data_IF_635816775510
#
_entry.id   IF_635816775510
#
_cell.length_a   1.000
_cell.length_b   1.000
_cell.length_c   1.000
_cell.angle_alpha   90.00
_cell.angle_beta   90.00
_cell.angle_gamma   90.00
#
_symmetry.space_group_name_H-M   'P 1'
#
loop_
_entity.id
_entity.type
_entity.pdbx_description
1 polymer ?
#
# COMPACT_ATOMS: atom_id res chain seq x y z
N UNK A 1 -16.73 32.48 5.09
CA UNK A 1 -16.12 31.84 4.10
C UNK A 1 -17.17 30.57 4.17
N UNK A 2 -17.68 30.31 3.41
CA UNK A 2 -18.08 28.43 3.50
C UNK A 2 -17.05 27.42 3.95
N UNK A 3 -17.63 26.43 4.44
CA UNK A 3 -16.63 25.94 5.00
C UNK A 3 -16.20 24.43 3.98
N UNK A 4 -14.99 24.45 4.20
CA UNK A 4 -14.62 23.48 2.89
C UNK A 4 -15.47 22.30 2.84
N UNK A 5 -16.08 21.93 1.23
CA UNK A 5 -17.34 21.25 0.97
C UNK A 5 -16.74 19.35 0.86
N UNK A 6 -15.79 19.09 1.39
CA UNK A 6 -15.08 18.16 0.74
C UNK A 6 -14.99 17.19 1.97
N UNK A 7 -14.86 15.63 1.48
CA UNK A 7 -15.66 14.24 2.16
C UNK A 7 -14.72 14.30 3.64
N UNK A 8 -13.03 14.78 3.33
CA UNK A 8 -11.89 14.77 4.62
C UNK A 8 -12.08 15.96 5.13
N UNK A 9 -12.90 17.07 4.82
CA UNK A 9 -12.69 18.40 5.29
C UNK A 9 -12.48 18.52 6.87
N UNK A 10 -11.35 19.48 7.82
CA UNK A 10 -10.86 19.14 8.39
C UNK A 10 -10.19 17.91 9.42
N UNK A 11 -9.90 17.26 7.93
CA UNK A 11 -9.34 15.65 8.29
C UNK A 11 -8.14 16.09 8.45
N UNK A 12 -6.59 15.36 9.22
CA UNK A 12 -5.19 15.17 8.87
C UNK A 12 -5.14 13.82 8.19
N UNK A 13 -4.34 14.01 7.36
CA UNK A 13 -3.93 12.27 6.32
C UNK A 13 -2.65 11.94 6.16
N UNK A 14 -1.95 11.01 6.44
CA UNK A 14 -0.75 10.36 6.36
C UNK A 14 -0.98 9.61 5.63
N UNK A 15 -0.40 9.84 4.05
CA UNK A 15 0.11 8.95 2.61
C UNK A 15 1.51 8.65 3.10
N UNK A 16 1.68 7.24 2.68
CA UNK A 16 2.94 6.38 2.78
C UNK A 16 3.38 6.16 1.49
N UNK A 17 4.03 5.82 1.36
CA UNK A 17 4.36 5.23 -0.18
C UNK A 17 4.63 6.21 -1.48
N UNK A 18 4.78 7.38 -1.24
CA UNK A 18 4.72 8.44 -2.24
C UNK A 18 5.87 8.77 -3.19
N UNK A 19 6.50 8.06 -4.00
CA UNK A 19 7.54 8.21 -4.66
C UNK A 19 7.69 8.92 -6.11
N UNK A 20 6.53 8.75 -6.90
CA UNK A 20 6.71 9.61 -8.47
C UNK A 20 5.00 9.70 -8.48
N UNK A 21 4.61 10.84 -9.41
CA UNK A 21 3.69 11.36 -9.72
C UNK A 21 2.63 9.92 -9.79
N UNK A 22 3.04 9.57 -10.52
CA UNK A 22 2.08 7.71 -11.02
C UNK A 22 1.75 6.94 -10.35
N UNK A 23 2.12 6.92 -8.68
CA UNK A 23 2.48 6.20 -7.81
C UNK A 23 0.76 6.07 -7.71
N UNK A 24 0.17 4.95 -6.94
CA UNK A 24 -1.36 5.06 -6.61
C UNK A 24 -1.97 5.83 -5.28
N UNK A 25 -0.42 5.97 -4.27
CA UNK A 25 -0.71 6.84 -3.49
C UNK A 25 -0.39 8.21 -3.47
N UNK A 26 0.48 8.63 -4.75
CA UNK A 26 0.73 10.36 -5.07
C UNK A 26 -1.49 10.58 -5.37
N UNK A 27 -1.91 10.04 -6.59
CA UNK A 27 -3.49 10.25 -6.72
C UNK A 27 -3.99 10.51 -5.62
N UNK A 28 -3.83 9.00 -4.19
CA UNK A 28 -4.79 8.89 -2.97
C UNK A 28 -4.33 10.49 -2.42
N UNK A 29 -3.23 10.94 -2.63
CA UNK A 29 -3.07 12.30 -1.82
C UNK A 29 -3.37 13.45 -2.42
N UNK A 30 -3.23 13.43 -3.58
CA UNK A 30 -4.42 14.89 -4.48
C UNK A 30 -5.62 14.99 -4.65
N UNK A 31 -6.24 13.50 -4.25
CA UNK A 31 -7.83 13.44 -4.22
C UNK A 31 -8.52 13.91 -2.81
N UNK A 32 -7.23 13.46 -2.04
CA UNK A 32 -7.11 14.05 -0.79
C UNK A 32 -7.31 14.93 -0.57
N UNK A 33 -6.41 15.87 -0.82
CA UNK A 33 -6.14 17.36 -0.35
C UNK A 33 -7.18 17.84 -1.60
N UNK A 34 -7.53 17.91 -2.73
CA UNK A 34 -9.28 18.07 -3.46
C UNK A 34 -10.64 18.02 -2.47
N UNK A 35 -10.61 16.84 -1.63
CA UNK A 35 -11.60 16.83 -0.40
C UNK A 35 -11.09 17.12 1.01
N UNK A 36 -10.60 18.48 0.97
CA UNK A 36 -10.14 19.22 1.72
C UNK A 36 -9.58 18.85 3.08
N UNK A 37 -8.55 17.64 3.11
CA UNK A 37 -7.67 17.20 3.77
C UNK A 37 -6.35 18.02 3.92
N UNK A 38 -5.87 17.91 5.55
CA UNK A 38 -4.49 17.97 5.26
C UNK A 38 -3.45 16.87 5.23
N UNK A 39 -2.66 16.95 3.91
CA UNK A 39 -2.51 15.73 3.50
C UNK A 39 -0.69 16.02 4.08
N UNK A 40 -0.42 15.10 4.52
CA UNK A 40 1.16 14.93 5.15
C UNK A 40 1.87 13.18 4.51
N UNK A 41 2.69 14.18 3.67
CA UNK A 41 3.33 12.02 3.24
C UNK A 41 4.49 11.95 4.02
N UNK A 42 5.51 10.97 3.65
CA UNK A 42 6.25 10.08 4.46
C UNK A 42 6.90 9.52 3.24
N UNK A 43 8.23 9.52 3.47
CA UNK A 43 8.76 8.85 2.49
C UNK A 43 10.26 8.33 3.06
N UNK A 44 11.05 6.88 2.54
CA UNK A 44 11.79 6.42 2.75
C UNK A 44 13.56 7.73 2.41
N UNK A 45 13.85 7.59 3.66
CA UNK A 45 14.89 8.50 3.66
C UNK A 45 16.21 8.55 1.83
N UNK A 46 16.44 7.63 1.35
CA UNK A 46 16.66 7.01 0.40
C UNK A 46 16.23 7.82 -0.27
N UNK A 47 15.55 8.08 -0.68
CA UNK A 47 14.30 8.30 -1.77
C UNK A 47 13.47 9.82 -1.02
N UNK A 48 13.58 10.64 0.07
CA UNK A 48 12.91 11.64 -0.10
C UNK A 48 12.74 12.47 -0.72
N UNK A 49 13.46 12.97 -1.21
CA UNK A 49 14.18 14.01 -2.24
C UNK A 49 13.00 13.89 -3.67
N UNK A 50 12.81 12.97 -4.12
CA UNK A 50 11.54 12.45 -5.03
C UNK A 50 10.13 12.63 -4.30
N UNK A 51 9.74 12.13 -3.38
CA UNK A 51 8.94 12.61 -2.61
C UNK A 51 8.48 13.60 -2.13
N UNK A 52 9.23 14.92 -1.77
CA UNK A 52 9.20 16.24 -1.80
C UNK A 52 9.26 17.04 -2.90
N UNK A 53 9.72 16.45 -4.41
CA UNK A 53 8.93 17.06 -5.30
C UNK A 53 7.57 16.79 -6.01
N UNK A 54 7.17 15.25 -5.57
CA UNK A 54 6.09 14.85 -5.68
C UNK A 54 5.18 15.95 -5.11
N UNK A 55 5.03 16.49 -3.77
CA UNK A 55 4.50 16.55 -2.63
C UNK A 55 4.65 18.54 -3.04
N UNK A 56 5.63 19.13 -3.07
CA UNK A 56 5.31 20.58 -4.23
C UNK A 56 4.77 20.60 -5.62
N UNK A 57 4.89 19.40 -6.67
CA UNK A 57 4.02 19.11 -7.64
C UNK A 57 1.87 19.35 -7.17
N UNK A 58 1.80 18.48 -5.65
CA UNK A 58 0.81 18.58 -5.58
C UNK A 58 0.40 19.72 -4.67
N UNK A 59 1.24 20.82 -4.63
CA UNK A 59 0.94 22.16 -3.81
C UNK A 59 0.93 21.97 -2.19
N UNK A 60 1.60 20.53 -1.58
CA UNK A 60 0.96 20.16 -0.47
C UNK A 60 2.07 20.94 0.72
N UNK A 61 2.14 21.78 1.87
CA UNK A 61 2.51 22.81 2.24
C UNK A 61 3.52 22.20 3.71
N UNK A 62 2.98 20.69 3.99
CA UNK A 62 3.74 20.19 4.81
C UNK A 62 5.13 19.51 4.21
N UNK A 63 6.01 19.60 4.96
CA UNK A 63 7.66 18.67 4.36
C UNK A 63 7.24 17.14 4.82
N UNK A 64 8.01 16.61 4.02
CA UNK A 64 7.87 15.04 3.88
C UNK A 64 8.60 14.59 5.42
N UNK A 65 7.69 13.61 5.86
CA UNK A 65 8.58 13.37 7.04
C UNK A 65 9.39 11.98 6.98
N UNK A 66 10.60 11.85 7.11
CA UNK A 66 11.16 10.61 6.66
C UNK A 66 10.90 9.12 7.54
N UNK A 67 10.70 8.39 6.98
CA UNK A 67 10.12 6.89 7.17
C UNK A 67 11.19 5.48 6.47
N UNK A 68 11.32 4.97 7.33
CA UNK A 68 11.80 3.93 7.08
C UNK A 68 10.60 3.00 8.13
N UNK A 69 10.25 1.68 7.38
CA UNK A 69 9.17 0.59 8.05
C UNK A 69 10.11 -0.28 8.43
N UNK A 70 10.93 -0.22 8.08
CA UNK A 70 12.16 -1.43 8.49
C UNK A 70 13.17 -1.09 9.48
N UNK A 71 12.88 -0.08 9.70
CA UNK A 71 13.90 0.76 11.07
C UNK A 71 13.31 0.96 12.35
N UNK A 72 13.54 0.48 13.21
CA UNK A 72 12.75 0.25 14.40
C UNK A 72 12.83 2.07 15.18
N UNK A 73 14.03 3.00 15.11
CA UNK A 73 14.49 4.08 15.25
C UNK A 73 13.54 4.90 14.10
N UNK A 74 13.64 4.63 13.13
CA UNK A 74 12.99 5.76 12.23
C UNK A 74 11.41 5.41 12.77
N UNK A 75 10.49 4.21 12.64
CA UNK A 75 9.16 3.89 13.39
C UNK A 75 9.24 4.94 14.64
N UNK A 76 9.79 4.77 15.46
CA UNK A 76 9.75 5.45 16.88
C UNK A 76 10.03 6.70 16.94
N UNK A 77 10.54 7.63 15.68
CA UNK A 77 10.17 9.64 15.37
C UNK A 77 9.38 9.30 14.68
N UNK A 78 8.47 8.98 14.06
CA UNK A 78 7.49 9.40 13.64
C UNK A 78 6.11 9.85 14.27
N UNK A 79 5.88 9.33 15.30
CA UNK A 79 5.20 10.39 15.96
C UNK A 79 5.56 11.83 16.87
N UNK A 80 6.77 11.23 17.19
CA UNK A 80 7.18 13.16 17.35
C UNK A 80 7.39 14.00 16.39
N UNK A 81 8.05 13.17 14.69
CA UNK A 81 8.40 14.14 14.23
C UNK A 81 6.85 14.85 13.09
N UNK A 82 5.63 14.06 13.27
CA UNK A 82 4.34 14.41 12.73
C UNK A 82 3.99 15.76 14.58
N UNK A 83 4.28 15.84 15.44
CA UNK A 83 3.80 16.52 16.16
C UNK A 83 4.64 17.90 16.05
N UNK A 84 5.63 17.76 16.09
CA UNK A 84 6.50 18.90 15.49
C UNK A 84 6.03 19.65 14.57
N UNK A 85 5.36 18.97 13.71
CA UNK A 85 4.34 19.78 12.49
C UNK A 85 3.25 20.15 12.94
N UNK A 86 2.79 20.46 14.52
CA UNK A 86 1.40 20.54 14.80
C UNK A 86 0.42 19.35 15.22
N UNK A 87 0.85 18.73 14.26
CA UNK A 87 -0.33 17.06 14.29
C UNK A 87 -0.71 16.92 16.02
N UNK A 88 -2.00 17.12 16.29
CA UNK A 88 -2.55 16.29 17.35
C UNK A 88 -2.68 15.35 17.23
N UNK A 89 -3.67 15.07 15.81
CA UNK A 89 -4.65 13.79 15.44
C UNK A 89 -4.20 13.42 14.07
N UNK A 90 -4.17 11.86 13.67
CA UNK A 90 -4.40 11.84 12.58
C UNK A 90 -5.85 10.89 12.13
N UNK A 91 -6.53 11.78 11.33
CA UNK A 91 -8.25 11.49 11.08
C UNK A 91 -7.65 9.82 9.61
N UNK A 92 -6.93 9.53 9.33
CA UNK A 92 -6.24 8.90 8.64
C UNK A 92 -5.26 8.59 8.15
N UNK A 93 -4.85 7.05 7.92
CA UNK A 93 -3.44 6.82 7.49
C UNK A 93 -3.22 5.66 6.36
N UNK A 94 -2.94 6.04 5.38
CA UNK A 94 -2.57 5.17 3.55
C UNK A 94 -1.18 4.92 3.63
N UNK A 95 -1.14 3.10 4.04
CA UNK A 95 -0.29 2.39 3.59
C UNK A 95 0.05 1.73 2.30
N UNK A 96 0.59 3.01 1.39
CA UNK A 96 1.13 1.88 0.34
C UNK A 96 2.75 1.64 -0.15
N UNK A 97 2.82 0.61 0.75
CA UNK A 97 4.28 0.03 0.88
C UNK A 97 4.48 -1.04 0.11
N UNK A 98 5.18 -2.01 -0.58
CA UNK A 98 5.52 -2.96 -0.61
C UNK A 98 6.66 -2.81 -1.23
N UNK A 99 7.53 -4.17 -1.26
CA UNK A 99 8.82 -4.24 -2.06
C UNK A 99 9.38 -6.08 -1.85
N UNK A 100 9.65 -6.56 -3.38
CA UNK A 100 10.54 -7.90 -3.51
C UNK A 100 11.68 -7.45 -4.25
N UNK A 101 12.71 -8.60 -3.68
CA UNK A 101 13.65 -8.75 -4.52
C UNK A 101 13.33 -9.59 -5.90
N UNK A 102 13.59 -9.24 -7.35
CA UNK A 102 13.91 -9.89 -8.76
C UNK A 102 13.53 -11.51 -8.09
N UNK A 103 14.05 -11.95 -7.46
CA UNK A 103 14.25 -13.66 -7.41
C UNK A 103 12.74 -14.00 -6.49
N UNK A 104 12.52 -12.86 -5.73
CA UNK A 104 11.09 -13.46 -5.00
C UNK A 104 9.87 -13.57 -6.22
N UNK A 105 10.29 -12.71 -7.45
CA UNK A 105 8.90 -12.71 -8.04
C UNK A 105 9.09 -13.91 -9.70
N UNK A 106 8.23 -13.63 -9.86
CA UNK A 106 7.81 -15.05 -11.53
C UNK A 106 6.87 -15.89 -10.57
N UNK A 107 7.97 -16.97 -9.72
CA UNK A 107 7.12 -17.96 -9.01
C UNK A 107 7.58 -18.56 -7.43
N UNK A 108 6.96 -19.19 -6.95
CA UNK A 108 7.17 -19.54 -5.63
C UNK A 108 8.02 -20.08 -5.38
N UNK A 109 8.14 -21.20 -6.28
CA UNK A 109 9.21 -22.15 -6.14
C UNK A 109 10.39 -21.42 -6.47
N UNK A 110 11.80 -21.77 -6.62
CA UNK A 110 12.47 -21.49 -7.58
C UNK A 110 12.71 -22.73 -8.66
N UNK A 111 12.67 -21.65 -9.78
CA UNK A 111 12.74 -22.98 -11.06
C UNK A 111 14.09 -23.03 -11.20
N UNK A 112 14.65 -24.17 -10.81
CA UNK A 112 16.10 -24.44 -11.14
C UNK A 112 16.24 -24.98 -12.79
N UNK A 113 17.59 -24.05 -13.24
CA UNK A 113 17.62 -24.32 -14.65
C UNK A 113 18.02 -26.07 -14.54
N UNK A 114 16.99 -26.82 -15.82
CA UNK A 114 17.54 -28.36 -15.63
C UNK A 114 18.85 -28.34 -15.71
N UNK A 115 19.47 -29.26 -15.19
CA UNK A 115 21.06 -29.50 -14.87
C UNK A 115 22.05 -29.00 -13.55
N UNK A 116 21.22 -28.10 -13.55
CA UNK A 116 22.30 -26.77 -12.24
C UNK A 116 21.83 -27.83 -10.38
N UNK A 117 20.91 -28.81 -10.72
CA UNK A 117 20.50 -29.00 -9.34
C UNK A 117 21.86 -30.17 -8.43
N UNK A 118 22.78 -29.78 -7.86
CA UNK A 118 23.78 -30.52 -6.91
C UNK A 118 23.47 -29.89 -5.65
N UNK A 119 23.51 -30.53 -4.93
CA UNK A 119 23.39 -30.38 -3.60
C UNK A 119 24.66 -29.53 -3.45
N UNK A 120 25.39 -28.56 -3.06
CA UNK A 120 26.28 -27.81 -3.08
C UNK A 120 26.50 -26.72 -1.88
N UNK A 121 27.79 -25.91 -1.84
CA UNK A 121 27.70 -24.80 -1.03
C UNK A 121 27.04 -23.82 -1.68
N UNK A 122 26.90 -23.65 -2.99
CA UNK A 122 26.68 -22.33 -3.89
C UNK A 122 25.09 -22.59 -3.82
N UNK A 123 24.42 -23.62 -3.79
CA UNK A 123 22.78 -24.34 -3.60
C UNK A 123 22.40 -23.80 -2.09
N UNK A 124 23.69 -24.05 -1.45
CA UNK A 124 22.69 -23.25 0.21
C UNK A 124 22.91 -21.96 0.08
N UNK A 125 24.07 -21.52 -0.66
CA UNK A 125 24.06 -19.90 0.02
C UNK A 125 23.13 -19.18 -1.07
N UNK A 126 22.91 -19.37 -1.80
CA UNK A 126 21.49 -19.54 -3.03
C UNK A 126 20.22 -19.33 -1.67
N UNK A 127 19.86 -20.53 -1.15
CA UNK A 127 18.87 -20.30 -0.73
C UNK A 127 18.86 -19.73 0.50
N UNK A 128 19.99 -19.39 1.28
CA UNK A 128 20.26 -18.43 2.32
C UNK A 128 19.45 -17.43 2.08
N UNK A 129 20.35 -16.62 0.84
CA UNK A 129 19.92 -15.31 0.24
C UNK A 129 18.45 -14.96 0.22
N UNK A 130 17.83 -16.23 -0.48
CA UNK A 130 16.39 -15.98 -1.19
C UNK A 130 15.94 -15.74 0.14
N UNK A 131 16.14 -16.49 1.17
CA UNK A 131 15.39 -16.50 2.74
C UNK A 131 15.68 -15.30 3.00
N UNK A 132 16.72 -14.85 3.13
CA UNK A 132 17.02 -13.47 3.77
C UNK A 132 16.13 -12.16 2.61
N UNK A 133 16.27 -12.57 1.59
CA UNK A 133 15.00 -11.84 0.64
C UNK A 133 13.57 -11.64 1.18
N UNK A 134 13.32 -13.06 1.13
CA UNK A 134 12.09 -12.81 1.75
C UNK A 134 11.56 -12.35 3.15
N UNK A 135 12.62 -12.50 4.00
CA UNK A 135 12.33 -11.69 5.13
C UNK A 135 12.61 -10.46 5.18
N UNK A 136 13.23 -9.66 4.00
CA UNK A 136 13.03 -8.43 3.85
C UNK A 136 11.71 -7.92 3.15
N UNK A 137 11.07 -8.91 2.24
CA UNK A 137 10.12 -8.76 1.71
C UNK A 137 8.50 -8.83 2.81
N UNK A 138 8.69 -9.59 3.32
CA UNK A 138 7.74 -10.05 4.36
C UNK A 138 7.52 -8.72 5.40
N UNK A 139 8.70 -8.09 5.94
CA UNK A 139 9.09 -6.80 6.92
C UNK A 139 8.57 -5.60 6.08
N UNK A 140 8.46 -5.79 4.88
CA UNK A 140 8.58 -4.25 4.35
C UNK A 140 7.13 -4.50 3.60
N UNK A 141 6.53 -5.82 2.74
CA UNK A 141 5.23 -5.43 2.37
C UNK A 141 4.04 -6.07 3.26
N UNK A 142 4.24 -7.03 4.35
CA UNK A 142 3.22 -7.22 5.25
C UNK A 142 3.33 -7.05 6.87
N UNK A 143 4.23 -6.57 7.43
CA UNK A 143 4.65 -6.65 8.94
C UNK A 143 4.43 -4.76 9.04
N UNK A 144 4.99 -4.11 8.32
CA UNK A 144 5.39 -2.27 8.09
C UNK A 144 3.75 -2.40 8.03
N UNK A 145 2.95 -2.89 8.44
CA UNK A 145 1.62 -2.58 8.42
C UNK A 145 1.38 -2.22 9.69
N UNK A 146 0.83 -3.29 10.28
CA UNK A 146 1.30 -3.50 11.81
C UNK A 146 2.06 -2.50 12.58
N UNK A 147 3.24 -2.26 12.28
CA UNK A 147 4.69 -1.22 12.76
C UNK A 147 4.30 0.31 13.02
N UNK A 148 3.65 0.61 11.38
CA UNK A 148 3.49 1.72 11.36
C UNK A 148 1.99 2.05 12.17
N UNK A 149 0.87 1.52 11.84
CA UNK A 149 0.01 1.13 12.70
C UNK A 149 0.53 1.95 14.38
N UNK A 150 1.26 0.78 15.02
CA UNK A 150 1.76 1.29 15.87
C UNK A 150 2.28 2.80 16.02
N UNK A 151 3.68 2.49 15.33
CA UNK A 151 4.25 3.73 15.09
C UNK A 151 3.28 5.48 15.63
N UNK A 152 1.96 4.86 14.69
CA UNK A 152 1.17 6.40 14.39
C UNK A 152 0.48 6.49 15.56
N UNK A 153 0.13 5.08 15.96
CA UNK A 153 -0.85 4.87 17.66
C UNK A 153 -0.98 6.04 18.58
N UNK A 154 -0.03 7.13 18.69
CA UNK A 154 -0.44 7.89 20.05
C UNK A 154 -1.08 9.48 19.43
N UNK A 155 -1.27 8.79 17.76
CA UNK A 155 -1.87 10.20 17.35
C UNK A 155 -3.19 9.80 16.70
N UNK A 156 -3.56 8.44 16.36
CA UNK A 156 -4.77 7.51 15.80
C UNK A 156 -5.58 7.41 17.01
N UNK A 157 -6.72 8.22 16.59
CA UNK A 157 -8.07 8.05 17.62
C UNK A 157 -9.29 8.25 17.25
N UNK A 158 -10.45 8.10 17.87
CA UNK A 158 -11.78 7.73 17.58
C UNK A 158 -12.11 8.66 16.17
N UNK A 159 -12.60 7.32 15.22
CA UNK A 159 -12.90 7.99 14.16
C UNK A 159 -12.01 7.50 12.82
N UNK A 160 -10.32 7.60 13.54
CA UNK A 160 -9.03 7.21 12.22
C UNK A 160 -9.47 6.19 11.54
N UNK A 161 -9.04 6.34 10.61
CA UNK A 161 -9.30 5.55 9.50
C UNK A 161 -7.57 4.82 8.84
N UNK A 162 -7.69 3.40 8.79
CA UNK A 162 -6.23 3.13 8.29
C UNK A 162 -6.83 2.37 6.56
N UNK A 163 -5.94 2.77 5.49
CA UNK A 163 -6.41 2.00 4.52
C UNK A 163 -4.71 1.44 3.91
N UNK A 164 -4.51 0.23 3.50
CA UNK A 164 -3.82 -0.18 2.90
C UNK A 164 -3.96 -0.49 1.75
N UNK A 165 -2.67 -0.94 0.72
CA UNK A 165 -2.90 -1.07 -1.00
C UNK A 165 -2.64 -2.71 -1.08
N UNK A 166 -3.61 -3.45 -1.70
CA UNK A 166 -3.25 -4.91 -1.84
C UNK A 166 -3.39 -5.48 -3.20
N UNK A 167 -3.62 -6.44 -3.64
CA UNK A 167 -3.20 -6.98 -4.75
C UNK A 167 -4.22 -8.72 -4.54
N UNK A 168 -5.10 -8.71 -4.99
CA UNK A 168 -6.44 -10.23 -4.91
C UNK A 168 -5.08 -10.80 -4.14
N UNK A 169 -5.19 -11.45 -2.82
CA UNK A 169 -4.07 -12.59 -2.51
C UNK A 169 -5.41 -13.93 -2.52
N UNK A 170 -6.70 -14.03 -2.86
CA UNK A 170 -7.62 -15.06 -2.99
C UNK A 170 -7.67 -16.15 -4.31
N UNK A 171 -6.28 -14.98 -5.28
CA UNK A 171 -6.13 -15.82 -6.14
C UNK A 171 -4.41 -15.67 -7.29
N UNK A 172 -4.03 -16.90 -7.81
CA UNK A 172 -2.51 -16.91 -7.91
C UNK A 172 -2.62 -16.04 -9.23
N UNK A 173 -1.46 -15.19 -9.24
CA UNK A 173 -1.57 -14.71 -10.82
C UNK A 173 -0.36 -14.73 -11.08
N UNK A 174 -0.29 -15.16 -12.42
CA UNK A 174 1.29 -15.52 -13.01
C UNK A 174 2.32 -14.22 -12.93
N UNK A 175 3.52 -14.68 -12.56
CA UNK A 175 4.60 -13.56 -12.67
C UNK A 175 4.54 -13.04 -10.86
N UNK A 176 3.70 -12.82 -10.19
CA UNK A 176 3.78 -11.93 -9.33
C UNK A 176 4.44 -13.25 -7.81
N UNK A 177 4.99 -14.22 -8.30
CA UNK A 177 5.45 -15.11 -7.32
C UNK A 177 5.44 -14.74 -5.31
N UNK A 178 6.32 -14.65 -4.77
CA UNK A 178 5.93 -14.24 -3.33
C UNK A 178 5.36 -13.19 -2.83
N UNK A 179 5.05 -12.41 -4.29
CA UNK A 179 4.22 -11.12 -3.59
C UNK A 179 2.42 -11.49 -3.44
N UNK A 180 1.92 -12.66 -3.75
CA UNK A 180 0.77 -12.98 -3.88
C UNK A 180 0.75 -13.80 -2.37
N UNK A 181 1.20 -15.15 -1.73
CA UNK A 181 1.76 -14.62 -0.20
C UNK A 181 1.52 -13.98 0.95
N UNK A 182 2.68 -12.73 0.41
CA UNK A 182 2.86 -11.60 1.11
C UNK A 182 1.90 -10.66 1.33
N UNK A 183 1.06 -10.36 -0.05
CA UNK A 183 -0.26 -9.49 0.08
C UNK A 183 -1.13 -10.47 1.02
N UNK A 184 -1.77 -12.05 1.32
CA UNK A 184 -2.45 -12.59 2.12
C UNK A 184 -2.12 -12.25 3.08
N UNK A 185 -0.60 -12.32 3.72
CA UNK A 185 -0.69 -11.65 5.43
C UNK A 185 -0.97 -10.53 5.44
N UNK A 186 -0.45 -9.51 4.65
CA UNK A 186 -0.95 -8.30 5.02
C UNK A 186 -2.41 -8.17 4.55
N UNK A 187 -3.54 -8.41 4.09
CA UNK A 187 -4.77 -8.15 4.23
C UNK A 187 -4.89 -9.85 5.77
N UNK A 188 -4.69 -10.40 6.45
CA UNK A 188 -4.37 -11.53 7.52
C UNK A 188 -4.33 -9.97 8.57
N UNK A 189 -3.54 -9.37 8.46
CA UNK A 189 -3.23 -8.42 9.36
C UNK A 189 -3.98 -7.23 9.61
N UNK A 190 -4.47 -6.83 8.24
CA UNK A 190 -5.98 -5.82 7.88
C UNK A 190 -7.18 -6.18 9.11
N UNK A 191 -7.54 -7.62 8.94
CA UNK A 191 -8.65 -8.39 10.19
C UNK A 191 -8.23 -8.26 11.51
N UNK A 192 -6.97 -8.26 11.74
CA UNK A 192 -6.50 -8.55 13.43
C UNK A 192 -6.60 -6.98 13.54
N UNK A 193 -5.73 -6.32 13.00
CA UNK A 193 -5.72 -4.70 13.29
C UNK A 193 -7.41 -3.96 13.78
N UNK A 194 -8.39 -4.35 12.72
CA UNK A 194 -9.86 -4.29 12.52
C UNK A 194 -10.56 -4.83 13.77
N UNK A 195 -10.21 -6.03 14.76
CA UNK A 195 -10.79 -6.53 15.80
C UNK A 195 -9.66 -5.62 16.73
N UNK A 196 -8.61 -5.60 16.93
CA UNK A 196 -7.73 -5.10 17.82
C UNK A 196 -7.89 -3.45 17.99
N UNK A 197 -8.02 -2.48 17.14
CA UNK A 197 -8.32 -1.21 17.17
C UNK A 197 -10.24 -0.72 17.05
N UNK A 198 -10.90 -1.99 17.50
CA UNK A 198 -12.04 -1.82 17.32
C UNK A 198 -12.72 -0.92 18.47
N UNK A 199 -12.26 -1.00 19.63
CA UNK A 199 -12.29 -0.29 21.10
C UNK A 199 -12.15 1.01 20.85
N UNK A 200 -11.09 1.63 20.20
CA UNK A 200 -10.44 3.16 19.61
C UNK A 200 -11.28 3.27 18.47
N UNK A 201 -12.82 2.95 18.07
CA UNK A 201 -13.30 3.60 16.84
C UNK A 201 -12.47 3.62 15.63
N UNK A 202 -10.69 3.02 15.86
CA UNK A 202 -10.40 2.72 14.61
C UNK A 202 -10.40 1.59 13.49
N UNK A 203 -10.95 2.52 12.20
CA UNK A 203 -11.78 1.23 11.18
C UNK A 203 -10.11 0.91 10.62
N UNK A 204 -10.05 -0.29 9.89
CA UNK A 204 -8.84 -0.75 9.25
C UNK A 204 -9.19 -1.49 7.85
N UNK A 205 -9.33 -1.23 6.73
CA UNK A 205 -9.26 -1.68 5.71
C UNK A 205 -8.07 -1.54 4.61
N UNK A 206 -8.47 -2.93 3.37
CA UNK A 206 -7.73 -2.73 2.47
C UNK A 206 -8.41 -2.52 1.44
N UNK A 207 -7.16 -1.82 -0.21
CA UNK A 207 -8.31 -1.81 -1.05
C UNK A 207 -7.32 -2.66 -1.97
N UNK A 208 -7.76 -3.40 -2.94
CA UNK A 208 -7.20 -4.75 -3.83
C UNK A 208 -7.75 -4.06 -5.07
N UNK A 209 -6.80 -3.10 -5.80
CA UNK A 209 -6.58 -2.84 -7.05
C UNK A 209 -6.21 -3.58 -7.88
N UNK A 210 -7.43 -3.00 -8.82
CA UNK A 210 -6.32 -4.03 -10.56
C UNK A 210 -5.29 -3.45 -10.80
N UNK A 211 -3.97 -4.15 -11.53
CA UNK A 211 -3.12 -3.62 -11.98
C UNK A 211 -2.95 -2.44 -12.41
N UNK A 212 -1.44 -2.11 -11.61
CA UNK A 212 -1.33 -0.04 -12.16
C UNK A 212 0.05 -0.22 -12.54
N UNK A 213 0.05 0.43 -13.49
CA UNK A 213 1.51 1.24 -13.98
C UNK A 213 1.93 1.86 -13.37
N UNK A 214 2.57 1.24 -12.58
CA UNK A 214 3.34 1.83 -11.40
C UNK A 214 4.99 1.20 -11.54
N UNK A 215 6.47 1.84 -11.04
CA UNK A 215 7.67 1.38 -11.09
C UNK A 215 7.57 0.11 -10.55
N UNK A 216 6.95 0.07 -9.52
CA UNK A 216 7.27 -1.76 -8.50
C UNK A 216 6.40 -2.35 -9.33
N UNK A 217 5.09 -2.20 -10.56
CA UNK A 217 4.76 -3.33 -11.07
C UNK A 217 5.11 -3.79 -12.35
N UNK A 218 5.97 -2.66 -12.95
CA UNK A 218 7.29 -3.18 -13.77
C UNK A 218 8.31 -4.18 -13.96
N UNK A 219 8.76 -4.47 -12.56
CA UNK A 219 9.24 -4.91 -12.42
C UNK A 219 8.65 -6.38 -12.13
N UNK A 220 7.81 -6.76 -12.47
CA UNK A 220 6.77 -8.25 -12.10
C UNK A 220 6.92 -8.85 -13.49
N UNK A 221 7.44 -10.58 -13.79
CA UNK A 221 7.43 -10.86 -14.88
C UNK A 221 6.07 -10.66 -15.57
N UNK A 222 5.96 -10.31 -16.65
CA UNK A 222 4.72 -10.81 -17.41
C UNK A 222 3.17 -9.52 -17.28
N UNK A 223 3.94 -8.71 -16.75
CA UNK A 223 3.05 -7.72 -16.37
C UNK A 223 2.12 -6.86 -17.24
N UNK A 224 2.83 -6.41 -18.57
CA UNK A 224 2.09 -6.01 -19.86
C UNK A 224 1.01 -7.08 -20.22
N UNK A 225 1.07 -8.32 -20.25
CA UNK A 225 0.03 -9.88 -20.52
C UNK A 225 -0.87 -9.65 -19.34
N UNK A 226 -0.55 -9.39 -18.02
CA UNK A 226 -1.28 -9.15 -17.09
C UNK A 226 -2.38 -8.05 -16.73
N UNK A 227 -1.52 -7.16 -17.38
CA UNK A 227 -2.56 -5.74 -17.61
C UNK A 227 -3.94 -6.07 -19.12
N UNK A 228 -3.17 -6.53 -20.25
CA UNK A 228 -3.74 -6.54 -21.35
C UNK A 228 -4.84 -7.45 -20.53
N UNK A 229 -4.59 -8.49 -20.76
CA UNK A 229 -6.14 -9.72 -19.97
C UNK A 229 -6.46 -9.42 -18.57
N UNK A 230 -6.21 -8.12 -18.07
CA UNK A 230 -7.28 -7.22 -16.84
C UNK A 230 -8.24 -6.34 -17.38
N UNK A 231 -7.41 -6.16 -18.64
CA UNK A 231 -8.83 -4.88 -19.62
C UNK A 231 -9.65 -5.74 -20.50
N UNK A 232 -9.44 -6.49 -20.72
CA UNK A 232 -10.02 -7.96 -21.51
C UNK A 232 -11.05 -8.44 -20.66
N UNK A 233 -10.70 -8.72 -19.42
CA UNK A 233 -12.00 -9.33 -18.53
C UNK A 233 -12.64 -8.71 -17.66
N UNK A 234 -12.24 -7.13 -17.83
CA UNK A 234 -12.87 -6.42 -16.84
C UNK A 234 -14.41 -5.96 -17.13
N UNK A 235 -15.67 -5.75 -16.66
CA UNK A 235 -17.13 -5.26 -17.24
C UNK A 235 -16.70 -3.81 -17.14
N UNK A 236 -16.32 -3.28 -16.49
CA UNK A 236 -16.16 -1.85 -16.53
C UNK A 236 -15.36 -0.99 -17.13
N UNK A 237 -14.19 -2.08 -17.59
CA UNK A 237 -13.10 -2.13 -18.43
C UNK A 237 -11.99 -1.27 -16.93
N UNK A 238 -10.33 -1.37 -17.61
CA UNK A 238 -9.35 -1.30 -16.38
C UNK A 238 -8.44 -0.39 -16.99
N UNK A 239 -8.03 0.95 -16.89
CA UNK A 239 -6.95 1.32 -17.27
C UNK A 239 -6.10 1.48 -16.18
N UNK A 240 -5.11 1.09 -16.64
CA UNK A 240 -3.72 0.35 -15.89
C UNK A 240 -3.28 2.14 -15.57
N UNK A 241 -3.18 3.31 -16.31
CA UNK A 241 -2.40 4.29 -16.15
C UNK A 241 -3.23 4.94 -14.86
N UNK A 242 -4.46 5.39 -14.62
CA UNK A 242 -5.63 6.04 -14.49
C UNK A 242 -5.93 5.58 -12.10
N UNK A 243 -5.29 5.65 -11.59
CA UNK A 243 -5.40 5.60 -10.33
C UNK A 243 -6.57 6.00 -9.54
N UNK A 244 -7.40 6.90 -10.41
CA UNK A 244 -8.38 7.84 -9.39
C UNK A 244 -9.74 7.30 -8.79
N UNK A 245 -10.42 5.68 -9.52
CA UNK A 245 -10.74 4.90 -9.04
C UNK A 245 -10.53 4.46 -8.07
N UNK A 246 -9.43 4.01 -7.36
CA UNK A 246 -8.68 3.48 -6.13
C UNK A 246 -8.33 4.42 -5.30
N UNK A 247 -8.09 5.79 -5.92
CA UNK A 247 -8.02 6.98 -4.96
C UNK A 247 -9.62 7.42 -4.31
N UNK A 248 -10.56 7.37 -4.99
CA UNK A 248 -11.82 8.20 -4.93
C UNK A 248 -12.41 6.79 -3.49
N UNK A 249 -11.88 5.39 -3.33
CA UNK A 249 -12.69 4.29 -2.97
C UNK A 249 -11.25 4.74 -1.73
N UNK A 250 -10.53 4.71 -1.30
CA UNK A 250 -10.24 5.63 -0.23
C UNK A 250 -10.33 6.76 0.21
N UNK A 251 -10.76 7.66 -0.50
CA UNK A 251 -11.09 8.43 0.69
C UNK A 251 -12.37 8.38 0.91
N UNK A 252 -13.31 7.85 0.69
CA UNK A 252 -14.53 7.34 0.89
C UNK A 252 -14.10 6.05 2.34
N UNK A 253 -13.15 5.75 1.97
CA UNK A 253 -12.85 4.64 3.44
C UNK A 253 -12.22 5.15 4.65
N UNK A 254 -11.43 6.49 4.27
CA UNK A 254 -10.92 7.39 4.93
C UNK A 254 -11.94 8.53 5.78
N UNK A 255 -13.27 8.64 5.03
CA UNK A 255 -13.98 9.75 5.79
C UNK A 255 -15.13 9.20 6.68
N UNK A 256 -16.00 10.04 6.69
CA UNK A 256 -17.26 9.10 7.76
C UNK A 256 -18.31 8.56 6.77
N UNK A 257 -18.23 8.18 5.73
CA UNK A 257 -19.14 8.04 4.84
C UNK A 257 -19.70 6.45 4.81
N UNK A 258 -18.31 5.57 5.65
CA UNK A 258 -18.45 4.12 5.98
C UNK A 258 -17.81 3.68 7.19
N UNK A 259 -18.57 4.42 8.35
CA UNK A 259 -18.32 4.28 9.17
C UNK A 259 -18.77 3.09 9.78
N UNK A 260 -19.10 1.91 9.54
CA UNK A 260 -19.12 0.57 9.88
C UNK A 260 -18.13 -0.33 8.95
N UNK A 261 -17.75 -0.03 8.34
CA UNK A 261 -16.55 -0.65 7.46
C UNK A 261 -15.07 -0.65 7.98
N UNK A 262 -14.90 -1.88 8.26
CA UNK A 262 -13.67 -2.43 8.89
C UNK A 262 -13.40 -4.15 8.75
N UNK A 263 -12.00 -4.23 8.17
CA UNK A 263 -11.37 -5.44 8.57
C UNK A 263 -11.83 -6.01 7.01
N UNK A 264 -12.04 -5.44 5.80
CA UNK A 264 -12.71 -5.30 4.48
C UNK A 264 -11.60 -5.13 3.55
N UNK A 265 -11.70 -5.89 2.67
CA UNK A 265 -10.56 -5.83 1.16
C UNK A 265 -11.65 -5.18 0.05
N UNK A 266 -11.69 -4.15 0.07
CA UNK A 266 -12.63 -3.38 -1.17
C UNK A 266 -11.84 -3.77 -2.60
N UNK A 267 -12.49 -4.60 -3.29
CA UNK A 267 -11.80 -4.81 -4.74
C UNK A 267 -12.36 -3.51 -5.36
N UNK A 268 -10.95 -2.69 -6.45
CA UNK A 268 -11.68 -2.32 -7.43
C UNK A 268 -10.51 -2.27 -8.56
N UNK A 269 -11.48 -3.14 -9.22
CA UNK A 269 -10.60 -3.57 -10.02
C UNK A 269 -11.54 -3.61 -11.80
N UNK A 270 -12.58 -3.04 -11.83
CA UNK A 270 -13.20 -3.23 -13.05
C UNK A 270 -14.28 -4.31 -13.12
N UNK A 271 -14.34 -4.48 -11.87
CA UNK A 271 -15.42 -6.09 -11.70
C UNK A 271 -14.57 -7.13 -11.99
N UNK A 272 -13.24 -7.26 -12.31
CA UNK A 272 -12.30 -8.34 -13.15
C UNK A 272 -12.47 -9.52 -11.90
N UNK A 273 -12.36 -9.54 -10.44
CA UNK A 273 -12.30 -10.48 -9.63
C UNK A 273 -13.83 -11.59 -9.19
N UNK A 274 -14.57 -10.96 -9.89
CA UNK A 274 -15.92 -11.94 -10.13
C UNK A 274 -16.01 -12.24 -11.48
N UNK A 275 -15.32 -12.15 -12.68
CA UNK A 275 -15.54 -13.31 -13.84
C UNK A 275 -15.06 -14.22 -13.73
N UNK A 276 -15.77 -15.34 -13.76
CA UNK A 276 -15.33 -16.62 -14.47
C UNK A 276 -14.60 -16.95 -15.24
N UNK A 277 -13.47 -17.54 -15.00
CA UNK A 277 -12.68 -17.63 -16.70
C UNK A 277 -13.14 -19.13 -17.27
N UNK A 278 -13.65 -19.28 -18.35
CA UNK A 278 -13.55 -20.39 -19.06
C UNK A 278 -12.28 -21.09 -18.97
N UNK A 279 -11.78 -22.44 -18.90
CA UNK A 279 -10.85 -22.78 -19.10
C UNK A 279 -10.76 -23.28 -20.90
#
# INVERSE_FOLDING_TARGET
>A
MNPPTGLLSDRTVLVTGVLRPSSIASTVADVAAQQGARVLLSGHPRTLAATASVARGLGLPDPVTPLDVADADSLSALAPALKDLGVTRLDGLVHSIARADLDLLGTVLPLETPGAGGAGPESTARTEERMRGLERAFTVSAASLPALVDAAGPLLGLGSSVVTLTFDSARVYPGYGWMGPLKAALEASVRALAVELGEREVRVNAISSGPMSTTAAGAIPGFEELSRSWSEVSPLGWDTGDATAVARTAVALLSTWMPATSGQTIHVDGGACVVGRAR
#
